data_IF_810500802554
#
_entry.id   IF_810500802554
#
_cell.length_a   1.000
_cell.length_b   1.000
_cell.length_c   1.000
_cell.angle_alpha   90.00
_cell.angle_beta   90.00
_cell.angle_gamma   90.00
#
_symmetry.space_group_name_H-M   'P 1'
#
loop_
_entity.id
_entity.type
_entity.pdbx_description
1 polymer ?
#
# COMPACT_ATOMS: atom_id res chain seq x y z
N UNK A 1 -28.74 17.75 31.40
CA UNK A 1 -28.47 18.30 30.30
C UNK A 1 -26.91 18.40 29.58
N UNK A 2 -26.45 18.33 29.14
CA UNK A 2 -24.85 17.89 28.99
C UNK A 2 -24.61 16.51 28.06
N UNK A 3 -25.47 16.35 26.95
CA UNK A 3 -24.87 14.88 26.12
C UNK A 3 -24.02 15.52 24.83
N UNK A 4 -22.84 15.42 24.69
CA UNK A 4 -22.83 15.34 22.94
C UNK A 4 -22.14 17.10 22.28
N UNK A 5 -21.07 16.74 22.06
CA UNK A 5 -20.56 18.02 20.95
C UNK A 5 -18.63 17.25 20.44
N UNK A 6 -19.26 16.10 20.26
CA UNK A 6 -17.94 15.09 19.98
C UNK A 6 -19.08 14.55 18.70
N UNK A 7 -20.19 14.79 18.57
CA UNK A 7 -20.45 14.00 16.78
C UNK A 7 -20.91 14.21 15.43
N UNK A 8 -20.22 15.31 15.69
CA UNK A 8 -19.56 16.29 13.95
C UNK A 8 -19.07 16.25 13.61
N UNK A 9 -17.38 15.31 14.11
CA UNK A 9 -16.53 15.44 13.04
C UNK A 9 -16.87 14.37 11.90
N UNK A 10 -16.30 14.74 10.35
CA UNK A 10 -16.32 13.78 10.03
C UNK A 10 -15.80 12.38 10.00
N UNK A 11 -16.24 11.13 10.05
CA UNK A 11 -15.12 9.85 10.57
C UNK A 11 -13.99 9.80 9.28
N UNK A 12 -12.66 10.91 9.63
CA UNK A 12 -11.62 10.39 9.68
C UNK A 12 -11.34 9.04 9.96
N UNK A 13 -10.66 8.29 8.40
CA UNK A 13 -10.80 7.34 8.72
C UNK A 13 -10.22 6.60 9.96
N UNK A 14 -10.81 5.75 10.71
CA UNK A 14 -10.91 5.10 11.99
C UNK A 14 -9.90 4.36 12.42
N UNK A 15 -8.91 4.40 11.53
CA UNK A 15 -7.78 2.91 12.05
C UNK A 15 -6.11 3.77 11.73
N UNK A 16 -5.42 3.13 12.71
CA UNK A 16 -4.33 3.37 12.78
C UNK A 16 -3.74 3.79 11.82
N UNK A 17 -3.78 2.09 10.55
CA UNK A 17 -3.43 2.41 9.10
C UNK A 17 -3.36 3.62 8.46
N UNK A 18 -4.56 3.98 8.34
CA UNK A 18 -5.29 5.18 7.93
C UNK A 18 -4.42 6.49 8.30
N UNK A 19 -4.35 6.71 9.28
CA UNK A 19 -3.62 7.68 10.01
C UNK A 19 -2.44 7.77 9.60
N UNK A 20 -1.27 7.09 9.40
CA UNK A 20 -0.30 6.70 9.17
C UNK A 20 0.31 6.62 7.86
N UNK A 21 -0.82 5.73 6.76
CA UNK A 21 -0.14 5.48 5.61
C UNK A 21 -1.41 5.83 4.54
N UNK A 22 -1.25 6.51 4.00
CA UNK A 22 -1.98 6.47 2.60
C UNK A 22 -2.46 5.08 1.82
N UNK A 23 -3.78 5.47 0.80
CA UNK A 23 -4.31 4.40 0.69
C UNK A 23 -3.35 3.74 -0.30
N UNK A 24 -2.35 3.83 -1.10
CA UNK A 24 -1.46 3.49 -1.84
C UNK A 24 -0.48 2.27 -1.48
N UNK A 25 -0.15 3.04 -0.32
CA UNK A 25 0.81 2.66 0.61
C UNK A 25 0.04 1.21 1.68
N UNK A 26 -1.04 1.19 2.30
CA UNK A 26 -1.87 0.11 2.37
C UNK A 26 -2.17 -0.74 1.39
N UNK A 27 -2.64 -0.30 0.27
CA UNK A 27 -2.86 -1.74 -0.57
C UNK A 27 -1.53 -2.91 -0.69
N UNK A 28 -0.70 -1.80 -1.11
CA UNK A 28 0.85 -2.38 -1.56
C UNK A 28 1.20 -3.01 -0.66
N UNK A 29 1.54 -2.61 1.07
CA UNK A 29 1.99 -3.16 2.01
C UNK A 29 1.24 -4.18 2.54
N UNK A 30 -0.29 -3.93 2.51
CA UNK A 30 -0.83 -5.66 2.57
C UNK A 30 -0.81 -6.51 1.85
N UNK A 31 -0.43 -6.23 0.08
CA UNK A 31 -0.13 -7.57 -0.87
C UNK A 31 1.19 -8.48 -0.37
N UNK A 32 2.41 -7.08 -0.23
CA UNK A 32 3.63 -7.62 -0.02
C UNK A 32 3.81 -8.17 1.05
N UNK A 33 3.22 -7.64 1.79
CA UNK A 33 3.80 -8.11 3.28
C UNK A 33 3.07 -9.38 4.04
N UNK A 34 1.36 -8.92 3.39
CA UNK A 34 0.66 -10.35 4.09
C UNK A 34 0.61 -11.42 3.05
N UNK A 35 1.55 -11.74 1.81
CA UNK A 35 2.17 -12.71 1.47
C UNK A 35 3.56 -12.72 1.40
N UNK A 36 4.53 -12.68 2.21
CA UNK A 36 5.77 -12.68 2.01
C UNK A 36 6.63 -13.70 1.30
N UNK A 37 6.33 -15.26 1.42
CA UNK A 37 6.21 -16.06 0.40
C UNK A 37 6.29 -15.98 -1.10
N UNK A 38 5.61 -14.85 -1.29
CA UNK A 38 4.52 -14.94 -2.72
C UNK A 38 5.31 -13.90 -3.56
N UNK A 39 6.29 -14.05 -4.73
CA UNK A 39 6.47 -13.51 -5.54
C UNK A 39 5.72 -12.52 -6.45
N UNK A 40 5.24 -10.92 -6.82
CA UNK A 40 4.67 -10.85 -7.21
C UNK A 40 5.13 -10.00 -8.64
N UNK A 41 4.62 -9.84 -9.18
CA UNK A 41 5.05 -8.86 -10.95
C UNK A 41 4.39 -7.53 -10.65
N UNK A 42 5.13 -6.69 -11.34
CA UNK A 42 4.61 -4.88 -11.10
C UNK A 42 2.94 -4.96 -11.35
N UNK A 43 2.67 -5.25 -12.46
CA UNK A 43 1.00 -5.69 -13.10
C UNK A 43 0.31 -6.44 -12.30
N UNK A 44 0.53 -7.07 -11.52
CA UNK A 44 0.16 -7.76 -10.65
C UNK A 44 -0.88 -6.79 -9.24
N UNK A 45 0.66 -6.39 -8.88
CA UNK A 45 0.29 -5.09 -7.73
C UNK A 45 -0.57 -3.85 -8.50
N UNK A 46 -0.49 -3.71 -9.58
CA UNK A 46 -0.92 -2.13 -9.70
C UNK A 46 -2.41 -3.05 -10.12
N UNK A 47 -2.85 -4.02 -10.58
CA UNK A 47 -4.18 -4.70 -10.96
C UNK A 47 -4.82 -4.98 -9.36
N UNK A 48 -3.87 -5.34 -8.69
CA UNK A 48 -4.77 -6.30 -6.80
C UNK A 48 -4.61 -5.12 -6.09
N UNK A 49 -3.81 -3.84 -6.45
CA UNK A 49 -3.92 -2.42 -5.13
C UNK A 49 -5.44 -2.02 -6.18
N UNK A 50 -5.58 -1.80 -7.30
CA UNK A 50 -6.64 -1.57 -7.93
C UNK A 50 -6.80 0.50 -7.75
N UNK A 51 -5.28 0.90 -7.65
CA UNK A 51 -5.42 2.47 -7.40
C UNK A 51 -4.56 2.69 -9.06
N UNK A 52 -4.06 4.13 -9.06
CA UNK A 52 -3.32 4.07 -9.98
C UNK A 52 -2.10 3.97 -10.26
N UNK A 53 -1.12 3.56 -11.43
CA UNK A 53 -0.66 2.86 -11.60
C UNK A 53 1.13 3.58 -11.29
N UNK A 54 1.02 4.62 -12.01
CA UNK A 54 2.20 5.65 -11.30
C UNK A 54 2.36 5.62 -9.79
N UNK A 55 1.23 5.71 -8.77
CA UNK A 55 1.34 5.58 -7.53
C UNK A 55 1.92 4.62 -7.32
N UNK A 56 1.47 3.20 -7.20
CA UNK A 56 1.84 1.52 -7.24
C UNK A 56 3.61 1.80 -7.30
N UNK A 57 3.72 2.29 -8.78
CA UNK A 57 5.00 2.14 -9.00
C UNK A 57 6.08 3.21 -8.64
N UNK A 58 5.82 4.33 -8.05
CA UNK A 58 6.51 5.37 -6.59
C UNK A 58 6.54 4.26 -5.79
N UNK A 59 6.12 3.70 -4.84
CA UNK A 59 5.69 3.44 -3.91
C UNK A 59 6.60 1.77 -3.60
N UNK A 60 6.42 1.02 -5.04
CA UNK A 60 7.52 0.02 -5.41
C UNK A 60 8.72 0.61 -5.44
N UNK A 61 8.80 1.32 -5.71
CA UNK A 61 10.09 1.95 -6.33
C UNK A 61 10.87 2.75 -4.70
N UNK A 62 10.11 3.66 -3.98
CA UNK A 62 10.52 3.86 -2.60
C UNK A 62 11.06 2.18 -1.56
N UNK A 63 9.99 1.36 -1.40
CA UNK A 63 10.41 0.10 -1.36
C UNK A 63 11.41 -0.39 -1.36
N UNK A 64 12.06 -0.66 -2.74
CA UNK A 64 13.09 -1.11 -3.14
C UNK A 64 13.76 -0.54 -2.61
N UNK A 65 14.31 0.49 -2.99
CA UNK A 65 15.07 1.45 -2.71
C UNK A 65 15.75 1.71 -1.34
N UNK A 66 14.73 1.60 -0.20
CA UNK A 66 14.90 1.72 1.35
C UNK A 66 15.27 -0.20 1.51
N UNK A 67 15.58 -0.45 1.05
CA UNK A 67 15.73 -2.41 1.21
C UNK A 67 14.35 -2.97 2.31
N UNK A 68 13.35 -2.39 1.66
CA UNK A 68 12.02 -3.28 2.88
C UNK A 68 11.53 -4.06 1.55
N UNK A 69 11.91 -3.95 -0.01
CA UNK A 69 11.47 -4.86 -0.35
C UNK A 69 12.29 -5.92 -1.20
N UNK A 70 12.23 -6.49 -1.71
CA UNK A 70 13.89 -7.25 -2.89
C UNK A 70 12.93 -7.46 -4.33
N UNK A 71 13.63 -6.24 -5.32
CA UNK A 71 13.59 -6.54 -6.78
C UNK A 71 14.06 -7.48 -7.59
N UNK A 72 13.53 -8.70 -7.64
CA UNK A 72 14.78 -9.40 -8.71
C UNK A 72 14.39 -9.82 -10.29
N UNK A 73 14.97 -9.26 -11.36
CA UNK A 73 14.58 -9.54 -12.31
C UNK A 73 14.14 -11.20 -13.06
N UNK A 74 13.23 -11.33 -13.67
CA UNK A 74 12.98 -12.53 -13.89
C UNK A 74 12.80 -12.19 -15.25
N UNK A 75 13.15 -12.95 -16.54
CA UNK A 75 13.50 -12.63 -17.38
C UNK A 75 13.14 -10.87 -18.03
N UNK A 76 12.24 -10.63 -18.98
CA UNK A 76 11.83 -9.02 -18.59
C UNK A 76 11.00 -8.41 -17.86
N UNK A 77 10.32 -9.11 -17.04
CA UNK A 77 9.37 -9.01 -16.00
C UNK A 77 10.49 -8.11 -14.37
N UNK A 78 10.02 -7.39 -13.41
CA UNK A 78 10.33 -6.99 -12.38
C UNK A 78 9.53 -7.77 -11.64
N UNK A 79 10.13 -8.69 -9.93
CA UNK A 79 9.27 -8.95 -9.23
C UNK A 79 10.20 -8.90 -8.03
N UNK A 80 8.58 -8.49 -7.43
CA UNK A 80 8.61 -7.90 -5.97
C UNK A 80 8.21 -9.01 -5.09
#
# INVERSE_FOLDING_TARGET
>A
MGKSEFSDLPPAPSGFAAALFTGTQQRVLGLLFGQPDRSFYANEIIALAGVGSGAVQRELARLAQSGLVTLRPVGNQKHY
#
